data_IF_202271499318
#
_entry.id   IF_202271499318
#
_cell.length_a   1.000
_cell.length_b   1.000
_cell.length_c   1.000
_cell.angle_alpha   90.00
_cell.angle_beta   90.00
_cell.angle_gamma   90.00
#
_symmetry.space_group_name_H-M   'P 1'
#
loop_
_entity.id
_entity.type
_entity.pdbx_description
1 polymer ?
#
# COMPACT_ATOMS: atom_id res chain seq x y z
N UNK A 1 -15.90 -14.38 -27.34
CA UNK A 1 -16.10 -12.71 -26.08
C UNK A 1 -15.89 -13.26 -24.65
N UNK A 2 -15.11 -13.38 -23.78
CA UNK A 2 -14.55 -12.51 -23.31
C UNK A 2 -16.00 -12.31 -21.84
N UNK A 3 -15.20 -12.88 -20.55
CA UNK A 3 -14.09 -11.77 -20.20
C UNK A 3 -13.48 -12.97 -18.24
N UNK A 4 -12.72 -12.73 -18.41
CA UNK A 4 -12.04 -13.20 -16.76
C UNK A 4 -12.71 -12.71 -16.18
N UNK A 5 -12.85 -14.31 -15.14
CA UNK A 5 -13.17 -13.91 -13.57
C UNK A 5 -11.73 -13.04 -12.69
N UNK A 6 -12.03 -12.28 -12.58
CA UNK A 6 -11.10 -11.45 -11.92
C UNK A 6 -11.65 -11.43 -10.88
N UNK A 7 -11.25 -12.55 -9.75
CA UNK A 7 -11.31 -12.70 -8.34
C UNK A 7 -10.35 -11.55 -7.70
N UNK A 8 -10.56 -10.38 -7.52
CA UNK A 8 -9.84 -9.27 -6.73
C UNK A 8 -11.40 -9.40 -5.56
N UNK A 9 -12.52 -10.00 -5.27
CA UNK A 9 -12.73 -10.10 -3.61
C UNK A 9 -12.04 -9.55 -2.66
N UNK A 10 -11.37 -8.67 -2.92
CA UNK A 10 -10.75 -8.17 -0.86
C UNK A 10 -11.77 -7.26 -0.64
N UNK A 11 -12.69 -7.84 -0.21
CA UNK A 11 -12.91 -7.52 1.47
C UNK A 11 -13.42 -5.60 1.42
N UNK A 12 -14.14 -5.51 0.74
CA UNK A 12 -14.65 -3.91 0.98
C UNK A 12 -15.01 -3.14 2.30
N UNK A 13 -15.01 -3.71 3.33
CA UNK A 13 -15.50 -3.58 4.41
C UNK A 13 -14.76 -2.72 5.58
N UNK A 14 -13.92 -1.85 5.03
CA UNK A 14 -12.78 -1.12 5.55
C UNK A 14 -12.28 0.32 5.07
N UNK A 15 -13.20 1.43 4.75
CA UNK A 15 -13.09 2.53 4.05
C UNK A 15 -12.50 1.85 2.37
N UNK A 16 -12.91 3.71 2.08
CA UNK A 16 -12.22 3.86 0.53
C UNK A 16 -10.81 4.24 0.88
N UNK A 17 -10.35 3.54 -0.07
CA UNK A 17 -8.66 3.94 -1.45
C UNK A 17 -9.10 5.30 -1.02
N UNK A 18 -8.27 6.19 -1.25
CA UNK A 18 -8.47 7.48 -1.57
C UNK A 18 -7.57 8.34 -2.69
N UNK A 19 -5.91 7.45 -1.96
CA UNK A 19 -4.76 7.58 -2.45
C UNK A 19 -3.97 6.19 -2.56
N UNK A 20 -3.41 6.16 -4.04
CA UNK A 20 -2.40 5.32 -3.74
C UNK A 20 -1.02 4.92 -4.19
N UNK A 21 0.11 5.22 -3.59
CA UNK A 21 1.24 5.32 -4.59
C UNK A 21 2.23 4.07 -4.32
N UNK A 22 3.08 3.43 -5.16
CA UNK A 22 4.11 2.82 -5.39
C UNK A 22 5.35 3.30 -5.82
N UNK A 23 6.22 2.76 -4.88
CA UNK A 23 7.59 3.29 -5.29
C UNK A 23 9.09 2.03 -5.42
N UNK A 24 9.87 1.92 -6.01
CA UNK A 24 10.73 0.49 -5.79
C UNK A 24 11.89 1.17 -5.09
N UNK A 25 12.28 0.91 -4.20
CA UNK A 25 13.70 1.99 -3.31
C UNK A 25 14.42 0.35 -2.86
N UNK A 26 15.58 0.91 -3.68
CA UNK A 26 17.07 -0.01 -3.72
C UNK A 26 17.99 0.38 -2.27
N UNK A 27 17.54 -0.28 -1.30
CA UNK A 27 18.15 -0.41 0.17
C UNK A 27 19.54 -1.42 0.22
N UNK A 28 20.61 -0.75 0.77
CA UNK A 28 21.45 -1.76 0.14
C UNK A 28 22.08 -2.24 -1.08
N UNK A 29 21.90 -3.50 -1.09
CA UNK A 29 21.64 -4.74 -2.27
C UNK A 29 20.71 -5.10 -2.54
N UNK A 30 19.41 -4.91 -1.78
CA UNK A 30 18.22 -5.55 -2.02
C UNK A 30 16.83 -4.30 -2.27
N UNK A 31 16.19 -5.06 -3.29
CA UNK A 31 14.83 -4.41 -3.81
C UNK A 31 13.78 -4.41 -2.82
N UNK A 32 13.50 -3.29 -2.28
CA UNK A 32 11.94 -3.41 -1.84
C UNK A 32 10.95 -2.37 -2.49
N UNK A 33 9.98 -2.96 -2.38
CA UNK A 33 8.73 -2.09 -3.08
C UNK A 33 7.81 -1.61 -1.74
N UNK A 34 8.20 -0.42 -1.93
CA UNK A 34 7.24 0.76 -0.92
C UNK A 34 5.71 0.98 -1.44
N UNK A 35 4.49 0.76 -0.67
CA UNK A 35 3.47 1.01 -1.29
C UNK A 35 2.45 2.18 -0.04
N UNK A 36 2.34 2.93 0.00
CA UNK A 36 1.32 4.20 0.39
C UNK A 36 0.09 3.86 -0.04
N UNK A 37 -0.49 4.10 0.57
CA UNK A 37 -2.00 4.25 0.57
C UNK A 37 -2.60 4.98 1.24
N UNK A 38 -3.98 5.87 1.59
CA UNK A 38 -4.97 6.60 2.28
C UNK A 38 -6.54 6.03 2.37
N UNK A 39 -6.68 5.40 3.41
CA UNK A 39 -7.74 5.21 3.13
C UNK A 39 -8.69 6.00 4.00
N UNK A 40 -9.80 6.14 3.33
CA UNK A 40 -10.87 7.59 3.62
C UNK A 40 -12.19 6.75 4.69
N UNK A 41 -12.27 6.92 6.00
CA UNK A 41 -13.42 6.12 6.93
C UNK A 41 -14.17 6.72 7.05
N UNK A 42 -15.33 5.88 7.32
CA UNK A 42 -17.23 6.33 7.01
C UNK A 42 -17.28 7.37 7.94
N UNK A 43 -16.39 7.30 9.33
CA UNK A 43 -16.40 8.66 10.41
C UNK A 43 -15.87 10.13 9.55
N UNK A 44 -15.02 10.04 7.94
CA UNK A 44 -14.91 11.50 7.91
C UNK A 44 -12.84 11.27 7.92
N UNK A 45 -12.66 10.39 8.76
CA UNK A 45 -11.33 10.42 9.01
C UNK A 45 -10.85 9.74 8.20
N UNK A 46 -9.15 10.53 7.77
CA UNK A 46 -8.34 9.68 6.93
C UNK A 46 -7.25 8.80 7.65
N UNK A 47 -6.75 7.73 7.16
CA UNK A 47 -6.04 6.98 7.94
C UNK A 47 -4.63 6.51 6.67
N UNK A 48 -3.87 7.38 6.96
CA UNK A 48 -2.64 6.87 6.67
C UNK A 48 -2.32 4.93 6.87
N UNK A 49 -1.91 4.36 5.44
CA UNK A 49 -1.37 3.10 5.70
C UNK A 49 -0.39 2.84 4.29
N UNK A 50 0.83 2.15 5.11
CA UNK A 50 2.01 1.30 4.03
C UNK A 50 1.76 -0.06 4.00
N UNK A 51 2.37 -0.60 3.09
CA UNK A 51 2.84 -1.55 2.95
C UNK A 51 4.09 -2.34 2.05
N UNK A 52 4.94 -3.18 2.53
CA UNK A 52 6.78 -3.37 2.09
C UNK A 52 6.74 -5.05 1.54
N UNK A 53 7.16 -4.77 0.40
CA UNK A 53 7.55 -6.40 -0.41
C UNK A 53 8.84 -5.95 -0.96
N UNK A 54 9.70 -7.31 -0.87
CA UNK A 54 10.90 -7.97 -0.96
C UNK A 54 10.92 -8.82 -1.98
N UNK A 55 10.84 -8.63 -3.15
CA UNK A 55 11.15 -9.90 -4.39
C UNK A 55 9.39 -10.32 -4.58
N UNK A 56 8.30 -9.42 -4.56
CA UNK A 56 7.23 -9.41 -4.80
C UNK A 56 6.48 -10.21 -3.20
N UNK A 57 6.77 -10.94 -2.46
CA UNK A 57 6.94 -11.17 -0.75
C UNK A 57 6.65 -9.83 0.12
N UNK A 58 5.22 -9.84 0.55
CA UNK A 58 4.30 -9.26 1.64
C UNK A 58 6.08 -9.28 2.93
N UNK A 59 6.30 -8.59 3.13
CA UNK A 59 7.73 -8.77 4.45
C UNK A 59 6.39 -7.85 5.75
N UNK A 60 5.55 -6.54 5.34
CA UNK A 60 5.23 -5.74 5.82
C UNK A 60 4.05 -5.55 5.27
N UNK A 61 2.42 -6.46 6.00
CA UNK A 61 1.48 -6.00 5.48
C UNK A 61 0.37 -4.31 5.60
N UNK A 62 -0.38 -3.99 4.88
CA UNK A 62 -1.09 -2.89 5.51
C UNK A 62 -0.87 -2.44 6.92
N UNK A 63 -0.46 -1.62 6.91
CA UNK A 63 0.07 -1.26 8.77
C UNK A 63 -0.12 0.32 8.97
N UNK A 64 -1.15 1.13 9.57
CA UNK A 64 -1.22 2.44 9.79
C UNK A 64 0.20 3.47 10.35
N UNK A 65 0.30 4.26 9.54
CA UNK A 65 1.61 5.20 9.67
C UNK A 65 1.88 5.67 8.04
N UNK A 66 3.12 6.02 7.96
CA UNK A 66 3.44 6.57 6.59
C UNK A 66 5.35 6.19 6.22
N UNK A 67 4.78 5.41 5.37
CA UNK A 67 6.31 4.70 4.82
C UNK A 67 7.68 5.45 4.91
N UNK A 68 7.19 6.87 4.16
CA UNK A 68 8.32 7.91 4.41
C UNK A 68 9.15 8.12 5.68
N UNK A 69 8.28 7.76 6.78
CA UNK A 69 8.95 8.05 8.31
C UNK A 69 9.77 7.16 8.36
N UNK A 70 9.70 5.93 7.63
CA UNK A 70 10.43 4.80 8.12
C UNK A 70 11.74 4.45 7.12
N UNK A 71 11.67 5.13 5.86
CA UNK A 71 12.62 5.45 5.06
C UNK A 71 13.48 6.01 5.29
N UNK A 72 12.79 7.25 5.30
CA UNK A 72 13.08 8.75 5.03
C UNK A 72 12.85 9.02 3.15
N UNK A 73 11.95 8.80 2.90
CA UNK A 73 11.94 8.44 1.39
C UNK A 73 10.37 9.55 1.05
N UNK A 74 10.76 10.33 0.04
CA UNK A 74 8.68 11.44 0.02
C UNK A 74 8.38 10.33 -1.28
N UNK A 75 7.25 9.68 -0.72
CA UNK A 75 6.59 9.11 -1.49
C UNK A 75 4.99 9.69 -2.39
N UNK A 76 5.45 11.19 -2.44
CA UNK A 76 3.95 11.54 -2.84
C UNK A 76 4.65 12.97 -3.68
#
# INVERSE_FOLDING_TARGET
MDIPANDDQRNAEVGSVIKHASMTARIHETLYTLESRIIQEASGRQRPEYRVLLERNVIKDWTEGDVAQYFGLDIY
#
